data_IF_731187515487
#
_entry.id   IF_731187515487
#
_cell.length_a   1.000
_cell.length_b   1.000
_cell.length_c   1.000
_cell.angle_alpha   90.00
_cell.angle_beta   90.00
_cell.angle_gamma   90.00
#
_symmetry.space_group_name_H-M   'P 1'
#
loop_
_entity.id
_entity.type
_entity.pdbx_description
1 polymer ?
#
# COMPACT_ATOMS: atom_id res chain seq x y z
N UNK A 1 -0.61 4.13 13.25
CA UNK A 1 -0.17 4.43 11.86
C UNK A 1 -0.54 3.18 11.00
N UNK A 2 -1.45 2.68 10.16
CA UNK A 2 -1.92 1.70 9.08
C UNK A 2 -1.15 1.53 7.82
N UNK A 3 -0.56 0.85 7.75
CA UNK A 3 -0.31 0.33 6.28
C UNK A 3 -1.60 -0.07 5.76
N UNK A 4 -2.08 0.63 4.34
CA UNK A 4 -3.07 0.32 3.48
C UNK A 4 -2.43 -0.01 2.06
N UNK A 5 -3.01 -1.15 1.53
CA UNK A 5 -2.83 -1.40 0.10
C UNK A 5 -3.45 -0.24 -0.59
N UNK A 6 -2.64 0.73 -1.33
CA UNK A 6 -2.61 1.58 -1.92
C UNK A 6 -4.10 1.45 -3.25
N UNK A 7 -4.07 0.62 -3.88
CA UNK A 7 -5.16 0.09 -4.74
C UNK A 7 -6.47 0.40 -4.14
N UNK A 8 -7.01 0.09 -2.60
CA UNK A 8 -7.81 0.38 -1.70
C UNK A 8 -8.15 1.39 -1.50
N UNK A 9 -7.28 2.47 -1.73
CA UNK A 9 -7.73 3.99 -1.69
C UNK A 9 -7.50 4.69 -3.02
N UNK A 10 -7.97 4.01 -4.17
CA UNK A 10 -8.28 4.61 -5.31
C UNK A 10 -7.20 4.23 -6.25
N UNK A 11 -6.07 3.90 -5.67
CA UNK A 11 -4.54 4.45 -6.45
C UNK A 11 -4.47 3.56 -7.95
N UNK A 12 -4.62 3.34 -9.43
CA UNK A 12 -4.50 2.72 -10.14
C UNK A 12 -3.41 1.42 -10.08
N UNK A 13 -2.82 1.08 -9.00
CA UNK A 13 -1.17 -0.13 -8.61
C UNK A 13 -1.58 -1.00 -9.57
N UNK A 14 -3.16 -1.35 -9.69
CA UNK A 14 -3.51 -2.91 -10.08
C UNK A 14 -2.40 -3.64 -11.08
N UNK A 15 -2.38 -4.85 -10.75
CA UNK A 15 -1.69 -5.38 -12.43
C UNK A 15 -2.52 -4.50 -13.85
N UNK A 16 -3.97 -4.46 -14.12
CA UNK A 16 -4.39 -4.56 -14.84
C UNK A 16 -4.90 -2.57 -15.12
N UNK A 17 -4.04 -1.93 -14.40
CA UNK A 17 -3.95 -0.84 -14.55
C UNK A 17 -5.28 -0.11 -14.11
N UNK A 18 -5.60 -0.31 -12.82
CA UNK A 18 -6.55 -0.03 -12.32
C UNK A 18 -6.95 -0.05 -10.31
N UNK A 19 -7.91 0.51 -9.78
CA UNK A 19 -7.74 -0.02 -8.46
C UNK A 19 -8.61 -1.10 -8.16
N UNK A 20 -8.76 -0.80 -6.57
CA UNK A 20 -10.09 -1.99 -5.82
C UNK A 20 -10.72 -0.61 -4.79
N UNK A 21 -11.00 0.07 -4.64
CA UNK A 21 -11.38 1.34 -4.01
C UNK A 21 -11.88 0.67 -3.10
N UNK A 22 -12.01 0.98 -1.55
CA UNK A 22 -12.85 0.62 -0.57
C UNK A 22 -12.70 1.77 0.46
N UNK A 23 -14.08 2.27 0.35
CA UNK A 23 -14.61 3.49 0.97
C UNK A 23 -14.13 3.83 2.30
N UNK A 24 -13.87 2.67 3.28
CA UNK A 24 -13.24 2.81 4.26
C UNK A 24 -11.92 2.51 4.77
N UNK A 25 -11.24 2.29 3.57
CA UNK A 25 -9.71 2.26 3.62
C UNK A 25 -9.21 3.91 3.32
N UNK A 26 -9.89 4.23 1.96
CA UNK A 26 -9.96 5.77 1.52
C UNK A 26 -10.38 6.40 2.82
N UNK A 27 -11.10 6.81 3.67
CA UNK A 27 -11.53 7.52 4.68
C UNK A 27 -10.54 7.26 5.66
N UNK A 28 -9.47 6.10 6.12
CA UNK A 28 -8.54 6.05 7.09
C UNK A 28 -7.50 7.11 6.48
N UNK A 29 -7.51 6.86 5.65
CA UNK A 29 -6.41 7.40 4.64
C UNK A 29 -6.27 8.94 4.88
N UNK A 30 -7.70 9.22 4.62
CA UNK A 30 -7.60 11.02 4.56
C UNK A 30 -8.18 11.00 6.41
N UNK A 31 -8.05 10.86 6.98
CA UNK A 31 -8.01 10.77 8.44
C UNK A 31 -6.65 11.30 8.99
N UNK A 32 -5.97 10.90 7.75
CA UNK A 32 -3.84 10.97 8.27
C UNK A 32 -3.94 9.76 9.49
N UNK A 33 -4.18 8.40 9.15
CA UNK A 33 -4.03 7.04 9.88
C UNK A 33 -3.53 5.95 9.15
N UNK A 34 -3.35 6.09 7.85
CA UNK A 34 -2.59 5.24 7.06
C UNK A 34 -1.65 5.65 6.22
N UNK A 35 -0.68 5.31 5.61
CA UNK A 35 0.45 5.13 4.62
C UNK A 35 -0.15 4.29 3.65
N UNK A 36 0.15 4.37 2.35
CA UNK A 36 -0.38 4.33 1.24
C UNK A 36 0.74 3.44 0.78
N UNK A 37 1.00 1.40 0.34
CA UNK A 37 1.99 0.71 -0.15
C UNK A 37 1.29 0.06 -1.28
N UNK A 38 2.31 0.57 -2.51
CA UNK A 38 1.96 -1.01 -3.27
C UNK A 38 3.53 -1.91 -3.55
N UNK A 39 3.34 -3.30 -3.09
CA UNK A 39 4.40 -3.75 -2.69
C UNK A 39 4.96 -4.07 -3.57
N UNK A 40 4.39 -4.83 -4.82
CA UNK A 40 4.30 -4.72 -6.32
C UNK A 40 5.78 -3.45 -6.91
N UNK A 41 4.98 -2.43 -6.93
CA UNK A 41 5.47 -1.08 -7.45
C UNK A 41 7.17 -0.63 -6.59
N UNK A 42 6.74 -0.84 -5.07
CA UNK A 42 8.10 -0.90 -4.43
C UNK A 42 9.13 -2.13 -4.65
N UNK A 43 8.84 -2.97 -5.41
CA UNK A 43 9.47 -4.09 -5.74
C UNK A 43 10.33 -3.64 -6.96
N UNK A 44 9.60 -2.54 -7.75
CA UNK A 44 9.92 -2.39 -9.22
C UNK A 44 9.62 -2.75 -10.27
N UNK A 45 7.90 -3.56 -10.41
CA UNK A 45 6.88 -3.84 -10.97
C UNK A 45 6.14 -2.64 -11.97
N UNK A 46 6.15 -2.77 -12.86
CA UNK A 46 5.48 -1.37 -14.04
C UNK A 46 3.53 -1.69 -13.38
N UNK A 47 3.43 -0.77 -13.78
CA UNK A 47 1.44 -0.36 -13.91
C UNK A 47 1.06 0.20 -15.41
N UNK A 48 0.23 -0.53 -15.80
CA UNK A 48 0.22 -2.36 -15.66
C UNK A 48 1.46 -3.18 -16.29
N UNK A 49 0.67 -4.53 -15.18
CA UNK A 49 1.98 -5.49 -15.74
C UNK A 49 0.96 -6.85 -16.20
N UNK A 50 1.89 -8.12 -16.18
CA UNK A 50 0.97 -9.19 -16.30
C UNK A 50 0.65 -9.73 -14.63
N UNK A 51 -0.76 -10.96 -14.66
CA UNK A 51 -0.90 -11.45 -13.88
C UNK A 51 0.18 -12.33 -13.60
N UNK A 52 0.10 -12.40 -11.67
CA UNK A 52 1.19 -13.06 -11.20
C UNK A 52 0.47 -13.96 -10.46
N UNK A 53 1.17 -15.39 -9.82
CA UNK A 53 0.67 -16.02 -8.80
C UNK A 53 1.71 -16.71 -8.57
N UNK A 54 1.32 -17.08 -6.86
CA UNK A 54 2.76 -17.94 -6.47
C UNK A 54 2.55 -19.58 -6.93
N UNK A 55 3.49 -20.18 -7.33
CA UNK A 55 3.38 -21.80 -8.03
C UNK A 55 3.75 -22.38 -6.74
N UNK A 56 3.78 -22.28 -5.34
CA UNK A 56 4.06 -22.97 -4.46
C UNK A 56 3.55 -22.08 -2.76
N UNK A 57 4.03 -22.51 -1.41
CA UNK A 57 3.45 -21.38 -0.90
C UNK A 57 4.37 -20.51 -0.34
N UNK A 58 3.94 -19.44 0.32
CA UNK A 58 4.94 -18.34 0.57
C UNK A 58 5.98 -18.73 1.13
N UNK A 59 6.15 -19.63 1.96
CA UNK A 59 7.05 -19.82 2.96
C UNK A 59 8.09 -20.55 2.21
N UNK A 60 8.06 -21.54 0.85
CA UNK A 60 8.95 -21.97 -0.09
C UNK A 60 9.32 -20.90 -0.89
N UNK A 61 8.19 -19.61 -1.38
CA UNK A 61 8.89 -18.69 -2.16
C UNK A 61 10.01 -17.70 -1.07
N UNK A 62 9.52 -17.58 0.05
CA UNK A 62 10.39 -16.84 0.73
C UNK A 62 12.15 -17.35 1.25
N UNK A 63 11.75 -18.58 1.45
CA UNK A 63 12.99 -19.92 1.85
C UNK A 63 13.70 -20.37 0.21
N UNK A 64 13.12 -19.55 -1.36
CA UNK A 64 14.02 -19.62 -2.35
C UNK A 64 13.56 -21.07 -3.17
N UNK A 65 12.75 -21.55 -2.72
CA UNK A 65 11.83 -22.94 -3.03
C UNK A 65 10.87 -22.69 -3.95
N UNK A 66 10.29 -22.00 -3.33
CA UNK A 66 9.29 -21.62 -4.58
C UNK A 66 9.04 -20.24 -5.23
N UNK A 67 8.44 -20.07 -6.36
CA UNK A 67 8.70 -18.65 -7.19
C UNK A 67 6.96 -18.01 -7.55
N UNK A 68 7.07 -16.70 -7.77
CA UNK A 68 6.12 -15.82 -8.15
C UNK A 68 6.23 -15.60 -9.61
N UNK A 69 5.48 -16.15 -10.35
CA UNK A 69 5.36 -16.04 -12.12
C UNK A 69 4.38 -15.84 -12.51
N UNK A 70 4.47 -15.18 -13.54
CA UNK A 70 3.77 -14.47 -14.40
C UNK A 70 2.63 -15.21 -15.31
N UNK A 71 1.92 -14.83 -15.70
CA UNK A 71 0.95 -16.27 -16.57
C UNK A 71 1.66 -16.25 -18.51
N UNK A 72 2.60 -15.32 -18.37
CA UNK A 72 4.14 -15.43 -19.16
C UNK A 72 5.12 -16.43 -18.63
N UNK A 73 5.21 -17.32 -17.96
CA UNK A 73 6.45 -17.71 -17.25
C UNK A 73 7.50 -17.35 -16.91
N UNK A 74 7.63 -15.66 -16.73
CA UNK A 74 8.49 -14.80 -16.31
C UNK A 74 8.52 -14.52 -14.70
N UNK A 75 9.95 -15.12 -14.21
CA UNK A 75 10.08 -14.74 -12.74
C UNK A 75 10.58 -13.55 -12.03
N UNK A 76 9.05 -13.42 -11.08
CA UNK A 76 9.21 -11.63 -10.56
C UNK A 76 9.70 -12.02 -9.18
N UNK A 77 9.83 -13.26 -9.03
CA UNK A 77 10.26 -13.40 -7.19
C UNK A 77 10.92 -12.29 -6.40
N UNK A 78 11.93 -12.11 -7.62
CA UNK A 78 12.90 -11.10 -6.33
C UNK A 78 12.32 -9.65 -6.11
N UNK A 79 11.38 -9.00 -7.30
CA UNK A 79 10.58 -7.78 -7.31
C UNK A 79 9.20 -7.84 -5.97
N UNK A 80 8.41 -9.24 -5.34
CA UNK A 80 7.84 -9.72 -4.47
C UNK A 80 8.46 -9.45 -3.24
N UNK A 81 9.75 -9.97 -3.17
CA UNK A 81 10.65 -10.31 -2.13
C UNK A 81 10.56 -8.59 -1.61
N UNK A 82 11.52 -7.67 -2.22
CA UNK A 82 12.29 -6.13 -2.26
C UNK A 82 10.57 -5.63 -1.75
N UNK A 83 9.68 -5.95 -2.46
CA UNK A 83 8.73 -4.72 -2.33
C UNK A 83 7.94 -5.69 -1.17
N UNK A 84 7.88 -6.42 -0.52
CA UNK A 84 7.70 -6.56 0.49
C UNK A 84 8.34 -6.37 1.72
N UNK A 85 10.03 -6.59 1.63
CA UNK A 85 11.03 -6.15 2.77
C UNK A 85 10.66 -4.45 2.54
N UNK A 86 10.64 -3.75 1.30
CA UNK A 86 10.47 -2.54 1.42
C UNK A 86 9.28 -1.88 2.31
N UNK A 87 7.95 -2.63 2.13
CA UNK A 87 6.65 -2.26 2.86
C UNK A 87 6.78 -2.58 4.15
N UNK A 88 7.62 -3.58 4.56
CA UNK A 88 8.17 -3.57 6.01
C UNK A 88 9.02 -2.36 6.93
N UNK A 89 9.45 -1.84 5.99
CA UNK A 89 10.83 -0.99 6.32
C UNK A 89 9.69 0.40 6.70
N UNK A 90 9.35 0.69 5.37
CA UNK A 90 7.72 1.91 5.54
C UNK A 90 6.95 1.55 6.86
N UNK A 91 6.93 0.44 7.43
CA UNK A 91 5.82 0.24 8.33
C UNK A 91 6.20 0.23 9.69
N UNK A 92 7.82 0.15 10.01
CA UNK A 92 8.63 0.30 10.99
C UNK A 92 8.78 1.89 11.10
N UNK A 93 9.35 2.54 9.93
CA UNK A 93 9.59 3.68 10.08
C UNK A 93 8.34 4.84 10.56
N UNK A 94 7.00 4.88 10.27
CA UNK A 94 5.95 5.13 10.56
C UNK A 94 5.35 4.32 12.22
N UNK A 95 5.83 3.63 12.21
CA UNK A 95 5.62 3.24 13.72
C UNK A 95 3.98 2.38 13.37
N UNK A 96 3.88 1.64 12.25
CA UNK A 96 2.59 0.79 11.86
C UNK A 96 2.67 -0.79 12.10
N UNK A 97 1.70 -0.98 12.84
CA UNK A 97 1.49 -2.36 13.89
C UNK A 97 0.29 -2.36 13.17
N UNK A 98 -0.31 -2.21 12.61
CA UNK A 98 -1.33 -2.67 11.84
C UNK A 98 -1.40 -2.63 10.28
N UNK A 99 -1.79 -3.62 9.60
CA UNK A 99 -2.06 -3.79 7.86
C UNK A 99 -3.14 -3.70 7.35
N UNK A 100 -4.00 -3.78 6.42
CA UNK A 100 -5.47 -3.77 5.61
C UNK A 100 -4.56 -4.00 4.34
N UNK A 101 -4.73 -4.78 3.53
CA UNK A 101 -3.96 -5.70 2.61
C UNK A 101 -5.42 -6.49 1.32
N UNK A 102 -5.30 -6.32 0.39
CA UNK A 102 -5.88 -6.35 -0.66
C UNK A 102 -5.98 -8.06 -0.38
N UNK A 103 -7.13 -8.46 -0.66
CA UNK A 103 -7.45 -10.26 -0.82
C UNK A 103 -7.16 -10.31 -1.76
N UNK A 104 -6.58 -11.73 -1.91
CA UNK A 104 -6.12 -12.43 -2.90
C UNK A 104 -5.09 -12.76 -3.63
N UNK A 105 -4.50 -11.29 -3.55
CA UNK A 105 -3.52 -10.86 -4.46
C UNK A 105 -1.63 -11.55 -3.73
N UNK A 106 -1.27 -12.10 -4.56
CA UNK A 106 0.49 -12.94 -4.55
C UNK A 106 1.18 -12.20 -3.24
N UNK A 107 0.85 -10.39 -3.95
CA UNK A 107 1.57 -9.81 -2.52
C UNK A 107 0.75 -9.63 -1.32
N UNK A 108 -0.42 -9.14 -1.53
CA UNK A 108 -1.43 -8.53 -0.14
C UNK A 108 -2.28 -9.78 0.31
N UNK A 109 -2.26 -10.48 -0.65
CA UNK A 109 -3.48 -11.62 0.63
C UNK A 109 -3.67 -12.00 1.37
N UNK A 110 -4.36 -12.56 1.95
CA UNK A 110 -4.14 -12.08 4.06
C UNK A 110 -4.49 -13.83 4.40
N UNK A 111 -5.81 -14.19 3.34
CA UNK A 111 -6.16 -15.80 3.91
C UNK A 111 -6.42 -16.21 2.74
N UNK A 112 -6.48 -16.18 1.66
CA UNK A 112 -6.24 -16.77 0.24
C UNK A 112 -5.38 -16.13 -1.05
N UNK A 113 -5.05 -17.09 -1.91
CA UNK A 113 -4.21 -16.46 -2.73
C UNK A 113 -4.79 -17.18 -4.25
N UNK A 114 -4.37 -16.94 -5.10
CA UNK A 114 -4.70 -18.04 -6.61
C UNK A 114 -3.19 -19.00 -6.37
N UNK A 115 -3.79 -20.42 -7.32
CA UNK A 115 -3.56 -21.55 -6.93
C UNK A 115 -2.26 -22.13 -7.61
N UNK A 116 -1.64 -20.92 -8.66
CA UNK A 116 -0.43 -21.29 -9.16
C UNK A 116 -0.72 -20.98 -10.97
N UNK A 117 -1.85 -21.52 -11.04
CA UNK A 117 -2.95 -22.41 -12.36
C UNK A 117 -2.94 -21.58 -13.52
N UNK A 118 -3.50 -20.35 -12.93
CA UNK A 118 -4.13 -19.11 -13.82
C UNK A 118 -5.45 -19.31 -14.68
N UNK A 119 -5.74 -20.64 -13.53
CA UNK A 119 -7.78 -20.56 -14.08
C UNK A 119 -8.67 -20.09 -12.78
N UNK A 120 -8.19 -19.03 -12.22
CA UNK A 120 -9.33 -18.34 -11.32
C UNK A 120 -9.27 -18.90 -9.92
N UNK A 121 -8.90 -20.09 -9.74
CA UNK A 121 -9.00 -21.03 -8.74
C UNK A 121 -8.11 -19.90 -7.17
N UNK A 122 -9.06 -19.97 -6.24
CA UNK A 122 -8.01 -19.48 -4.87
C UNK A 122 -8.37 -20.23 -3.98
N UNK A 123 -6.91 -20.81 -3.26
CA UNK A 123 -6.28 -21.63 -2.26
C UNK A 123 -6.17 -20.41 -1.01
N UNK A 124 -6.20 -21.90 0.01
CA UNK A 124 -5.86 -20.94 1.49
C UNK A 124 -4.22 -20.56 1.31
N UNK A 125 -3.94 -19.34 1.73
CA UNK A 125 -2.80 -18.90 1.42
C UNK A 125 -2.42 -17.46 1.91
N UNK A 126 -1.28 -16.72 1.91
CA UNK A 126 -1.13 -15.58 2.04
C UNK A 126 0.20 -15.18 0.74
N UNK A 127 -0.18 -13.72 0.57
CA UNK A 127 0.78 -13.08 -0.45
C UNK A 127 1.96 -12.59 0.76
N UNK A 128 3.32 -12.78 -0.19
CA UNK A 128 4.21 -12.21 0.53
C UNK A 128 4.63 -11.22 1.20
N UNK A 129 3.92 -10.08 1.39
CA UNK A 129 3.80 -8.82 1.97
C UNK A 129 2.98 -9.18 3.13
N UNK A 130 1.73 -9.65 2.85
CA UNK A 130 1.15 -9.90 3.86
C UNK A 130 1.59 -11.22 4.98
N UNK A 131 2.31 -12.40 4.37
CA UNK A 131 3.06 -13.27 5.32
C UNK A 131 4.62 -12.45 5.87
N UNK A 132 5.39 -11.58 5.34
CA UNK A 132 6.52 -11.35 6.09
C UNK A 132 6.06 -9.75 7.09
N UNK A 133 5.13 -8.81 6.73
CA UNK A 133 4.33 -8.41 7.98
C UNK A 133 3.92 -9.04 9.42
N UNK A 134 3.42 -10.02 8.90
CA UNK A 134 2.60 -11.10 9.84
C UNK A 134 3.94 -11.40 10.97
N UNK A 135 5.15 -12.25 10.27
CA UNK A 135 6.26 -12.91 11.10
C UNK A 135 6.65 -11.69 11.64
N UNK A 136 6.53 -10.15 11.38
CA UNK A 136 7.33 -9.79 11.81
C UNK A 136 6.73 -8.88 13.20
N UNK A 137 5.26 -9.39 13.39
CA UNK A 137 4.27 -8.90 14.46
C UNK A 137 3.33 -7.79 14.12
N UNK A 138 3.53 -7.29 12.91
CA UNK A 138 2.41 -6.32 12.12
C UNK A 138 1.12 -7.43 11.95
N UNK A 139 -0.02 -6.68 12.73
CA UNK A 139 -1.38 -7.43 11.97
C UNK A 139 -1.93 -7.29 11.04
N UNK A 140 -2.53 -8.32 10.02
CA UNK A 140 -2.54 -7.98 9.19
C UNK A 140 -4.26 -8.87 9.03
N UNK A 141 -4.93 -7.67 8.03
CA UNK A 141 -6.34 -7.54 7.84
C UNK A 141 -6.73 -7.22 6.55
N UNK A 142 -7.21 -8.59 6.30
CA UNK A 142 -8.07 -8.71 4.77
C UNK A 142 -9.16 -7.53 4.72
N UNK A 143 -8.95 -6.71 2.99
CA UNK A 143 -10.03 -5.75 2.60
C UNK A 143 -11.58 -6.55 3.19
N UNK A 144 -11.68 -7.57 2.64
CA UNK A 144 -13.29 -8.21 3.15
C UNK A 144 -12.95 -8.64 4.79
N UNK A 145 -12.07 -8.62 5.97
CA UNK A 145 -12.26 -8.38 6.78
C UNK A 145 -13.12 -7.26 7.40
N UNK A 146 -12.55 -6.05 6.76
CA UNK A 146 -13.61 -5.38 7.28
C UNK A 146 -14.93 -4.57 7.16
N UNK A 147 -15.60 -6.10 6.47
CA UNK A 147 -17.26 -5.65 6.65
C UNK A 147 -18.12 -5.98 8.07
N UNK A 148 -19.14 -5.47 8.01
CA UNK A 148 -19.85 -5.01 9.24
C UNK A 148 -20.22 -5.92 10.40
N UNK A 149 -19.54 -7.40 10.24
CA UNK A 149 -20.25 -8.43 11.71
C UNK A 149 -19.18 -8.99 11.72
N UNK A 150 -17.87 -8.54 11.23
CA UNK A 150 -16.45 -9.04 11.93
C UNK A 150 -15.85 -9.28 13.44
N UNK A 151 -15.68 -10.42 14.36
CA UNK A 151 -15.59 -9.31 15.82
C UNK A 151 -14.31 -9.32 15.47
N UNK A 152 -13.48 -9.04 14.56
CA UNK A 152 -11.95 -8.39 14.87
C UNK A 152 -11.86 -7.25 14.38
N UNK A 153 -13.05 -6.46 14.11
CA UNK A 153 -13.42 -5.18 14.17
C UNK A 153 -13.28 -4.35 15.52
N UNK A 154 -13.50 -5.29 16.94
CA UNK A 154 -13.31 -4.68 17.74
C UNK A 154 -12.15 -3.78 17.81
N UNK A 155 -11.10 -4.24 17.71
CA UNK A 155 -9.87 -3.26 17.62
C UNK A 155 -9.56 -1.78 17.06
N UNK A 156 -10.15 -2.03 15.92
CA UNK A 156 -10.62 -0.33 15.08
C UNK A 156 -11.38 0.41 15.81
N UNK A 157 -12.81 -0.39 16.46
CA UNK A 157 -13.49 0.44 17.39
C UNK A 157 -12.90 1.35 18.09
N UNK A 158 -11.74 0.54 19.04
CA UNK A 158 -11.30 0.73 20.37
C UNK A 158 -10.43 1.88 20.05
N UNK A 159 -9.51 1.61 18.90
CA UNK A 159 -8.64 2.77 18.66
C UNK A 159 -9.58 3.87 17.77
N UNK A 160 -10.44 3.93 17.46
CA UNK A 160 -11.44 4.65 16.52
C UNK A 160 -11.78 5.00 17.94
N UNK A 161 -12.44 5.18 19.46
CA UNK A 161 -12.78 5.78 20.48
C UNK A 161 -11.54 6.17 21.11
N UNK A 162 -10.52 5.82 20.88
CA UNK A 162 -9.42 6.29 22.05
C UNK A 162 -8.87 7.81 21.28
N UNK A 163 -9.04 7.88 19.66
CA UNK A 163 -8.74 8.97 19.18
C UNK A 163 -9.63 10.15 19.03
N UNK A 164 -10.81 9.27 19.63
CA UNK A 164 -12.01 10.48 19.46
C UNK A 164 -11.87 11.27 20.87
N UNK A 165 -11.56 10.37 22.05
CA UNK A 165 -11.06 10.83 22.93
C UNK A 165 -10.19 11.74 22.92
N UNK A 166 -8.75 11.26 22.27
CA UNK A 166 -8.09 13.01 21.86
C UNK A 166 -8.33 13.55 21.34
N UNK A 167 -9.15 14.01 20.17
CA UNK A 167 -9.72 14.57 19.42
C UNK A 167 -10.93 15.95 20.10
N UNK A 168 -11.63 15.09 21.26
CA UNK A 168 -12.47 16.18 22.00
C UNK A 168 -12.04 16.55 22.79
N UNK A 169 -10.36 16.38 22.95
CA UNK A 169 -9.77 16.81 24.03
C UNK A 169 -9.29 17.75 23.76
N UNK A 170 -8.89 18.12 22.40
CA UNK A 170 -8.29 19.00 21.30
C UNK A 170 -9.73 19.78 20.84
N UNK A 171 -10.14 19.64 20.86
CA UNK A 171 -11.62 20.61 20.17
C UNK A 171 -11.88 21.32 20.87
N UNK A 172 -12.04 20.96 22.55
CA UNK A 172 -12.14 21.85 23.60
C UNK A 172 -11.07 23.10 23.76
N UNK A 173 -9.75 22.74 22.89
CA UNK A 173 -8.87 24.32 22.96
C UNK A 173 -8.99 24.77 22.02
N UNK A 174 -9.49 24.42 21.19
CA UNK A 174 -9.79 25.49 19.83
C UNK A 174 -11.17 25.40 18.78
N UNK A 175 -11.76 26.08 18.31
CA UNK A 175 -12.99 26.48 17.53
C UNK A 175 -12.65 26.81 16.28
N UNK A 176 -13.69 26.74 15.20
CA UNK A 176 -13.80 27.12 13.84
C UNK A 176 -12.58 26.75 13.38
N UNK A 177 -12.60 26.58 11.90
CA UNK A 177 -14.19 26.59 11.04
C UNK A 177 -13.45 25.47 9.79
N UNK A 178 -14.60 25.32 8.69
CA UNK A 178 -14.60 24.39 7.73
C UNK A 178 -13.57 24.98 6.31
N UNK A 179 -12.34 24.19 6.53
CA UNK A 179 -11.26 24.44 4.80
C UNK A 179 -11.18 23.45 4.06
N UNK A 180 -11.73 23.21 3.23
CA UNK A 180 -11.15 22.27 2.42
C UNK A 180 -9.57 21.89 2.60
N UNK A 181 -8.87 21.40 3.12
CA UNK A 181 -7.52 20.53 3.35
C UNK A 181 -6.96 20.06 2.33
N UNK A 182 -6.22 21.34 1.37
CA UNK A 182 -5.38 20.35 0.68
C UNK A 182 -4.58 19.40 1.36
N UNK A 183 -5.17 17.82 0.69
CA UNK A 183 -3.90 16.98 1.45
C UNK A 183 -2.00 17.19 1.11
N UNK A 184 -1.48 17.96 2.12
CA UNK A 184 -0.03 17.60 1.87
C UNK A 184 0.38 16.24 1.87
N UNK A 185 0.64 15.46 1.01
CA UNK A 185 0.94 13.64 0.58
C UNK A 185 2.14 13.59 1.99
N UNK A 186 3.36 14.61 2.14
CA UNK A 186 4.08 14.77 3.37
C UNK A 186 3.99 14.95 4.35
N UNK A 187 3.02 15.51 5.00
CA UNK A 187 2.92 16.09 6.42
C UNK A 187 3.25 14.91 7.66
N UNK A 188 2.83 13.07 6.74
CA UNK A 188 3.15 12.21 7.66
C UNK A 188 4.46 11.55 7.54
N UNK A 189 5.52 11.83 6.35
CA UNK A 189 6.45 11.14 6.04
C UNK A 189 7.61 11.91 6.36
N UNK A 190 7.82 11.73 7.91
CA UNK A 190 9.22 11.39 8.44
C UNK A 190 10.37 11.43 7.73
N UNK A 191 11.09 12.83 7.53
CA UNK A 191 12.22 12.55 7.24
C UNK A 191 13.28 11.32 6.13
N UNK A 192 12.40 11.09 4.56
CA UNK A 192 12.98 10.34 3.60
C UNK A 192 14.79 10.29 3.68
N UNK A 193 15.57 11.38 3.78
CA UNK A 193 16.79 11.03 3.49
C UNK A 193 17.39 9.81 4.52
N UNK A 194 16.64 8.89 5.05
CA UNK A 194 17.54 7.23 5.15
C UNK A 194 16.75 6.20 4.96
N UNK A 195 16.24 6.56 3.48
CA UNK A 195 15.80 5.66 2.82
C UNK A 195 17.13 4.92 1.62
N UNK A 196 17.16 3.72 1.46
CA UNK A 196 18.38 3.83 0.19
C UNK A 196 17.57 4.07 -0.98
N UNK A 197 18.89 4.61 -1.71
CA UNK A 197 18.41 4.88 -2.97
C UNK A 197 17.27 4.21 -4.18
N UNK A 198 17.40 3.34 -3.96
CA UNK A 198 16.44 2.64 -5.01
C UNK A 198 14.47 2.59 -4.17
N UNK A 199 14.68 2.64 -2.96
CA UNK A 199 13.52 2.99 -2.03
C UNK A 199 12.91 4.38 -1.99
N UNK A 200 14.01 5.04 -2.36
CA UNK A 200 13.87 6.27 -2.77
C UNK A 200 13.08 6.49 -3.47
N UNK A 201 14.07 6.53 -5.05
CA UNK A 201 13.04 5.89 -6.17
C UNK A 201 11.56 5.55 -6.04
N UNK A 202 11.52 4.19 -5.92
CA UNK A 202 10.03 3.63 -6.00
C UNK A 202 9.09 4.05 -4.94
N UNK A 203 9.35 4.87 -3.74
CA UNK A 203 8.21 5.69 -3.23
C UNK A 203 7.82 6.79 -3.99
N UNK A 204 9.06 7.77 -4.59
CA UNK A 204 8.87 9.09 -5.61
C UNK A 204 7.60 8.41 -6.76
N UNK A 205 7.73 7.42 -7.12
CA UNK A 205 6.89 6.64 -8.12
C UNK A 205 5.99 6.44 -7.65
N UNK A 206 5.52 6.01 -6.44
CA UNK A 206 4.52 5.86 -5.40
C UNK A 206 3.61 7.14 -5.32
N UNK A 207 4.37 8.21 -5.01
CA UNK A 207 4.06 9.69 -4.27
C UNK A 207 3.28 10.39 -5.83
N UNK A 208 4.21 10.14 -7.00
CA UNK A 208 3.36 10.41 -8.76
C UNK A 208 1.99 10.07 -8.72
N UNK A 209 1.86 8.58 -8.79
CA UNK A 209 1.06 7.91 -8.83
C UNK A 209 -0.17 8.50 -7.96
N UNK A 210 -0.11 8.50 -6.78
CA UNK A 210 -0.87 9.24 -5.62
C UNK A 210 -1.34 10.66 -6.26
N UNK A 211 -0.85 11.81 -6.42
CA UNK A 211 -0.76 12.14 -6.65
C UNK A 211 -1.90 12.85 -8.30
N UNK A 212 -1.17 12.01 -9.36
CA UNK A 212 -2.21 12.15 -10.51
C UNK A 212 -3.36 10.78 -9.84
N UNK A 213 -3.64 9.82 -9.70
CA UNK A 213 -4.77 9.55 -9.35
C UNK A 213 -5.75 9.57 -8.41
N UNK A 214 -5.47 10.10 -7.37
CA UNK A 214 -6.53 10.28 -6.25
C UNK A 214 -6.95 11.73 -6.02
N UNK A 215 -5.58 12.81 -6.53
CA UNK A 215 -6.16 14.35 -6.45
C UNK A 215 -5.95 14.94 -8.05
N UNK A 216 -6.39 13.98 -8.75
CA UNK A 216 -6.66 14.47 -10.24
C UNK A 216 -5.44 15.26 -10.94
N UNK A 217 -4.28 15.44 -10.39
CA UNK A 217 -3.17 16.54 -10.93
C UNK A 217 -2.73 15.79 -12.52
N UNK A 218 -2.60 16.41 -13.48
CA UNK A 218 -1.80 15.87 -14.92
C UNK A 218 -1.15 16.60 -14.97
N UNK A 219 -0.81 18.00 -14.64
CA UNK A 219 0.09 18.58 -14.71
C UNK A 219 1.69 18.37 -14.27
N UNK A 220 2.83 18.77 -14.56
CA UNK A 220 4.33 18.09 -13.78
C UNK A 220 4.44 19.42 -12.82
N UNK A 221 4.17 20.60 -12.45
CA UNK A 221 4.02 21.58 -11.72
C UNK A 221 2.93 21.32 -10.49
N UNK A 222 1.98 21.02 -10.63
CA UNK A 222 1.47 20.45 -10.12
C UNK A 222 0.95 19.19 -9.22
N UNK A 223 1.73 18.16 -9.62
CA UNK A 223 2.25 16.94 -8.58
C UNK A 223 3.47 17.38 -8.19
N UNK A 224 4.81 17.95 -8.44
CA UNK A 224 6.01 18.52 -8.18
C UNK A 224 5.52 19.20 -6.85
N UNK A 225 4.46 20.12 -6.94
CA UNK A 225 3.88 20.63 -5.53
C UNK A 225 3.12 20.13 -4.43
N UNK A 226 2.16 18.98 -5.04
CA UNK A 226 1.41 18.34 -3.87
C UNK A 226 2.21 17.12 -3.35
N UNK A 227 3.91 16.49 -4.32
CA UNK A 227 4.45 15.55 -3.67
C UNK A 227 5.85 16.30 -2.87
N UNK A 228 5.99 17.46 -2.77
CA UNK A 228 7.04 18.05 -2.60
C UNK A 228 8.52 17.42 -3.00
N UNK A 229 8.61 16.85 -4.48
CA UNK A 229 9.52 16.77 -5.61
C UNK A 229 10.12 17.82 -6.48
N UNK A 230 11.23 18.17 -6.81
CA UNK A 230 11.52 18.99 -7.48
C UNK A 230 10.74 18.26 -9.25
N UNK A 231 10.62 19.65 -10.07
CA UNK A 231 10.39 19.19 -11.97
C UNK A 231 10.53 18.37 -12.46
N UNK A 232 11.98 18.45 -12.42
CA UNK A 232 13.11 17.21 -12.86
C UNK A 232 12.73 15.81 -12.46
N UNK A 233 12.80 15.81 -10.95
CA UNK A 233 12.50 14.67 -10.49
C UNK A 233 11.44 13.91 -11.27
N UNK A 234 10.05 14.05 -10.72
CA UNK A 234 8.93 14.32 -11.47
C UNK A 234 9.26 14.27 -13.45
N UNK A 235 9.37 14.75 -13.93
CA UNK A 235 9.83 14.84 -15.48
C UNK A 235 10.82 12.74 -15.61
N UNK A 236 11.63 12.99 -14.68
CA UNK A 236 12.71 11.90 -15.33
C UNK A 236 11.62 10.61 -14.98
N UNK A 237 10.89 10.87 -13.76
CA UNK A 237 10.23 9.13 -13.22
C UNK A 237 8.99 8.79 -14.43
N UNK A 238 8.30 10.11 -15.08
CA UNK A 238 7.42 10.25 -16.00
C UNK A 238 7.70 9.87 -17.25
N UNK A 239 9.06 9.83 -17.42
CA UNK A 239 9.33 9.34 -18.65
C UNK A 239 10.19 7.92 -18.93
N UNK A 240 10.44 7.33 -17.79
CA UNK A 240 10.88 6.23 -17.60
C UNK A 240 9.81 5.20 -17.68
N UNK A 241 8.47 5.82 -17.67
CA UNK A 241 7.55 4.79 -17.35
C UNK A 241 6.94 4.09 -19.34
N UNK A 242 7.10 5.24 -19.85
CA UNK A 242 6.89 5.44 -21.21
C UNK A 242 7.62 4.64 -22.43
#
# INVERSE_FOLDING_TARGET
MYIISACLCGVNCKYSGKDNLNERCLKLFKEGKAVLVCPEQLGGLPTPRNPVELNSSVQEVVEGKGRALSNLGEDVTKQFLDGAYETLKIANQVGATNAILKEASPSCGCNFVYDGTFTGNKIKGKGVTAYILEKEGISVFSDEDLEVDNNKLVYLNEYDREKARKRKLFRQSEQSEYEEEYFDLTENIADMSELPPKVEENVKKLMISLAHDLMGFEEVDEIAEATGLSIEEVQEILNEDE
#
